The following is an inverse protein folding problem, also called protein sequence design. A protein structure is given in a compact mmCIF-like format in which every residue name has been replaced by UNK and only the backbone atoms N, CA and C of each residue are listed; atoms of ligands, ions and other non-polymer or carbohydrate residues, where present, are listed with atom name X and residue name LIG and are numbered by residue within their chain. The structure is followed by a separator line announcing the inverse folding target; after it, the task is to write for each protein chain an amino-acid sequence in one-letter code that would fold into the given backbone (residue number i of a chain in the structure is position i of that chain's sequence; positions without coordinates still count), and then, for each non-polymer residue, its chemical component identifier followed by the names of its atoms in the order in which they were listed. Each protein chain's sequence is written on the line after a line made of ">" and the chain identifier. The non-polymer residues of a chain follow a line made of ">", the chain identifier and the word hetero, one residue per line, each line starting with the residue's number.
data_IF_239483568586
#
_entry.id   IF_239483568586
#
_cell.length_a   1.000
_cell.length_b   1.000
_cell.length_c   1.000
_cell.angle_alpha   90.00
_cell.angle_beta   90.00
_cell.angle_gamma   90.00
#
_symmetry.space_group_name_H-M   'P 1'
#
loop_
_entity.id
_entity.type
_entity.pdbx_description
1 polymer ?
#
# COMPACT_ATOMS: atom_id res chain seq x y z
N UNK A 1 -12.41 10.97 -14.58
CA UNK A 1 -11.76 11.08 -12.93
C UNK A 1 -11.78 10.19 -12.46
N UNK A 2 -10.11 9.48 -12.21
CA UNK A 2 -10.46 8.35 -11.32
C UNK A 2 -8.94 8.15 -10.30
N UNK A 3 -8.99 6.75 -9.52
CA UNK A 3 -7.77 6.55 -9.22
C UNK A 3 -7.41 5.51 -9.61
N UNK A 4 -6.20 5.02 -10.08
CA UNK A 4 -5.49 3.95 -10.65
C UNK A 4 -4.55 3.35 -9.73
N UNK A 5 -4.55 1.69 -9.82
CA UNK A 5 -3.29 1.21 -8.61
C UNK A 5 -2.74 0.41 -9.91
N UNK A 6 -1.04 0.83 -9.94
CA UNK A 6 -0.88 -0.36 -10.87
C UNK A 6 0.00 -0.93 -9.62
N UNK A 7 0.38 -2.20 -10.13
CA UNK A 7 0.64 -3.34 -9.01
C UNK A 7 0.19 -4.49 -8.95
N UNK A 8 0.98 -4.86 -7.99
CA UNK A 8 1.04 -7.21 -7.91
C UNK A 8 -0.59 -7.16 -7.70
N UNK A 9 -0.51 -8.81 -7.83
CA UNK A 9 -1.76 -9.74 -8.05
C UNK A 9 -1.32 -10.73 -7.16
N UNK A 10 -1.53 -11.50 -6.14
CA UNK A 10 -1.17 -12.15 -5.46
C UNK A 10 -2.36 -13.21 -5.23
N UNK A 11 -1.92 -14.70 -5.24
CA UNK A 11 -2.96 -15.34 -4.21
C UNK A 11 -2.26 -16.16 -3.38
N UNK A 12 -2.76 -16.02 -2.20
CA UNK A 12 -1.92 -16.40 -0.66
C UNK A 12 -2.22 -17.83 -0.32
N UNK A 13 -1.17 -18.55 -0.05
CA UNK A 13 -1.29 -20.05 -0.01
C UNK A 13 -0.91 -19.84 1.64
N UNK A 14 -1.84 -20.19 2.45
CA UNK A 14 -1.57 -20.26 3.92
C UNK A 14 -2.10 -21.71 4.60
N UNK A 15 -0.61 -22.42 4.66
CA UNK A 15 -0.20 -23.26 5.84
C UNK A 15 -0.15 -23.17 6.81
N UNK A 16 -1.19 -23.62 8.19
CA UNK A 16 -0.55 -23.52 9.82
C UNK A 16 0.13 -24.59 10.28
N UNK A 17 1.15 -25.20 10.62
CA UNK A 17 1.65 -25.89 11.01
C UNK A 17 2.13 -26.01 12.64
N UNK A 18 2.44 -26.68 13.26
CA UNK A 18 2.94 -26.83 14.47
C UNK A 18 4.55 -25.97 14.36
N UNK A 19 5.07 -26.64 13.51
CA UNK A 19 6.55 -26.24 13.22
C UNK A 19 6.84 -26.73 11.84
N UNK A 20 7.81 -25.91 11.01
CA UNK A 20 8.61 -26.00 10.06
C UNK A 20 9.24 -27.22 9.99
N UNK A 21 8.89 -28.23 8.70
CA UNK A 21 9.43 -29.63 8.56
C UNK A 21 10.89 -29.49 7.76
N UNK A 22 11.83 -30.30 8.57
CA UNK A 22 13.18 -30.18 8.28
C UNK A 22 13.01 -30.72 6.98
N UNK A 23 14.31 -30.84 6.48
CA UNK A 23 15.10 -31.50 4.62
C UNK A 23 14.68 -32.76 4.81
N UNK A 24 13.52 -33.12 3.68
CA UNK A 24 13.22 -34.50 3.22
C UNK A 24 11.97 -35.14 4.18
N UNK A 25 11.67 -34.58 5.45
CA UNK A 25 10.72 -34.52 5.99
C UNK A 25 9.62 -34.19 5.56
N UNK A 26 8.15 -35.43 5.82
CA UNK A 26 7.29 -35.35 5.30
C UNK A 26 5.97 -34.94 6.55
N UNK A 27 6.01 -33.54 6.88
CA UNK A 27 5.10 -33.53 8.20
C UNK A 27 3.61 -32.83 8.09
N UNK A 28 3.20 -32.91 8.63
CA UNK A 28 0.94 -33.00 8.65
C UNK A 28 1.13 -31.93 9.08
N UNK A 29 0.14 -30.67 8.12
CA UNK A 29 -0.05 -29.57 8.57
C UNK A 29 -1.43 -29.61 9.01
N UNK A 30 -1.72 -28.49 10.16
CA UNK A 30 -3.13 -28.31 11.07
C UNK A 30 -3.94 -27.75 10.66
N UNK A 31 -4.19 -27.10 8.91
CA UNK A 31 -5.14 -26.51 8.67
C UNK A 31 -4.47 -25.64 7.35
N UNK A 32 -5.06 -25.71 5.96
CA UNK A 32 -4.68 -24.71 4.95
C UNK A 32 -6.03 -23.56 4.73
N UNK A 33 -5.79 -22.26 4.23
CA UNK A 33 -6.25 -21.50 3.89
C UNK A 33 -6.13 -20.83 2.08
N UNK A 34 -6.93 -20.02 2.15
CA UNK A 34 -6.03 -19.47 0.46
C UNK A 34 -6.84 -18.16 0.81
N UNK A 35 -6.25 -17.44 0.36
CA UNK A 35 -6.61 -15.53 0.32
C UNK A 35 -6.39 -14.56 -1.05
N UNK A 36 -6.95 -14.22 -1.22
CA UNK A 36 -6.68 -12.67 -2.79
C UNK A 36 -5.46 -11.90 -2.03
N UNK A 37 -4.93 -11.65 -2.28
CA UNK A 37 -3.37 -10.40 -1.69
C UNK A 37 -3.03 -9.82 -3.10
N UNK A 38 -1.48 -10.13 -2.54
CA UNK A 38 -0.77 -8.67 -2.72
C UNK A 38 -0.98 -7.59 -2.95
N UNK A 39 0.18 -6.51 -2.95
CA UNK A 39 -0.44 -5.15 -2.15
C UNK A 39 -1.21 -3.97 -3.30
N UNK A 40 -0.32 -4.82 -4.77
CA UNK A 40 -1.62 -3.66 -5.59
C UNK A 40 -2.98 -3.89 -5.27
N UNK A 41 -3.76 -5.46 -5.39
CA UNK A 41 -4.64 -5.58 -4.89
C UNK A 41 -5.87 -4.94 -3.32
N UNK A 42 -4.74 -5.66 -2.57
CA UNK A 42 -5.21 -5.04 -1.52
C UNK A 42 -5.51 -3.03 -1.26
N UNK A 43 -4.45 -2.80 -1.44
CA UNK A 43 -4.73 -0.81 -1.84
C UNK A 43 -5.78 -0.78 -2.77
N UNK A 44 -5.91 -1.73 -4.04
CA UNK A 44 -7.57 -1.28 -4.79
C UNK A 44 -8.38 -1.64 -4.32
N UNK A 45 -8.63 -2.52 -3.39
CA UNK A 45 -10.14 -3.30 -2.76
C UNK A 45 -10.27 -2.20 -1.55
N UNK A 46 -8.92 -1.72 -0.88
CA UNK A 46 -9.37 -0.83 0.55
C UNK A 46 -9.52 0.68 -0.18
N UNK A 47 -8.98 1.10 -1.61
CA UNK A 47 -9.57 2.59 -1.97
C UNK A 47 -10.99 2.55 -2.34
N UNK A 48 -11.30 0.74 -2.98
CA UNK A 48 -12.94 0.70 -3.78
C UNK A 48 -14.10 0.67 -2.16
N UNK A 49 -13.45 0.11 -0.95
CA UNK A 49 -14.43 0.28 0.06
C UNK A 49 -14.73 1.18 0.70
N UNK A 50 -13.55 1.97 0.66
CA UNK A 50 -13.33 2.76 1.73
C UNK A 50 -13.64 4.33 0.99
N UNK A 51 -14.18 4.12 -1.02
CA UNK A 51 -14.95 5.36 -1.55
C UNK A 51 -16.01 5.45 -0.57
N UNK A 52 -16.45 6.55 -0.82
CA UNK A 52 -17.92 7.36 -0.56
C UNK A 52 -18.48 6.89 -1.56
N UNK A 53 -19.96 6.07 -1.17
CA UNK A 53 -21.22 5.84 -1.54
C UNK A 53 -21.60 6.49 -2.80
N UNK A 54 -21.80 8.01 -2.40
CA UNK A 54 -22.24 8.60 -3.35
C UNK A 54 -21.28 9.82 -4.67
N UNK A 55 -19.77 8.94 -4.25
CA UNK A 55 -18.60 9.56 -5.28
C UNK A 55 -18.85 9.15 -6.62
N UNK A 56 -18.69 9.79 -7.67
CA UNK A 56 -18.56 9.17 -9.18
C UNK A 56 -17.13 9.78 -9.28
N UNK A 57 -16.26 8.62 -9.12
CA UNK A 57 -14.95 8.46 -10.16
C UNK A 57 -14.44 6.81 -10.11
N UNK A 58 -14.36 6.23 -11.11
CA UNK A 58 -13.63 5.04 -11.43
C UNK A 58 -12.53 4.44 -10.21
N UNK A 59 -12.65 3.34 -10.32
CA UNK A 59 -11.10 3.21 -10.01
C UNK A 59 -10.98 1.79 -10.34
N UNK A 60 -9.53 1.72 -11.06
CA UNK A 60 -8.93 0.79 -11.96
C UNK A 60 -7.27 0.54 -11.24
N UNK A 61 -7.70 -1.03 -11.73
CA UNK A 61 -6.29 -2.35 -11.26
C UNK A 61 -5.70 -2.13 -12.63
N UNK A 62 -4.44 -1.77 -12.93
CA UNK A 62 -3.41 -2.02 -13.97
C UNK A 62 -1.93 -2.81 -13.14
N UNK A 63 -2.43 -3.98 -13.75
CA UNK A 63 -1.31 -5.11 -13.30
C UNK A 63 -1.56 -6.55 -14.35
N UNK A 64 -0.98 -7.95 -13.87
CA UNK A 64 -0.92 -8.94 -14.48
C UNK A 64 -0.90 -10.07 -13.57
N UNK A 65 -2.39 -10.97 -14.56
CA UNK A 65 -2.73 -12.25 -13.71
C UNK A 65 -2.31 -13.79 -15.15
N UNK A 66 -1.88 -14.51 -14.15
CA UNK A 66 -1.80 -15.75 -14.90
C UNK A 66 -3.13 -16.25 -15.71
N UNK A 67 -3.58 -16.72 -16.82
CA UNK A 67 -4.59 -17.61 -17.40
C UNK A 67 -4.62 -18.80 -16.92
N UNK A 68 -4.88 -18.79 -15.75
CA UNK A 68 -5.48 -19.79 -14.42
C UNK A 68 -6.44 -19.77 -13.63
N UNK A 69 -6.99 -20.78 -12.66
CA UNK A 69 -8.16 -20.52 -11.52
C UNK A 69 -7.64 -19.33 -10.96
N UNK A 70 -6.43 -19.23 -10.34
CA UNK A 70 -6.15 -17.89 -9.25
C UNK A 70 -6.35 -16.86 -10.00
N UNK A 71 -5.90 -16.23 -11.26
CA UNK A 71 -6.24 -15.10 -11.89
C UNK A 71 -7.65 -14.96 -11.85
N UNK A 72 -8.67 -15.81 -12.63
CA UNK A 72 -9.80 -16.09 -12.78
C UNK A 72 -10.28 -15.35 -11.08
N UNK A 73 -10.07 -15.99 -10.36
CA UNK A 73 -10.36 -15.44 -8.83
C UNK A 73 -10.19 -14.33 -8.50
N UNK A 74 -9.04 -13.86 -8.61
CA UNK A 74 -8.83 -12.34 -8.44
C UNK A 74 -9.21 -11.50 -9.39
N UNK A 75 -9.27 -11.53 -10.39
CA UNK A 75 -10.51 -10.87 -11.56
C UNK A 75 -11.80 -11.03 -11.11
N UNK A 76 -12.57 -11.97 -10.67
CA UNK A 76 -13.55 -11.82 -10.06
C UNK A 76 -13.94 -11.43 -8.84
N UNK A 77 -12.96 -11.02 -8.01
CA UNK A 77 -12.68 -10.81 -6.99
C UNK A 77 -12.81 -9.18 -6.75
N UNK A 78 -11.86 -8.49 -7.45
CA UNK A 78 -12.08 -7.27 -8.08
C UNK A 78 -13.26 -6.63 -9.06
N UNK A 79 -13.56 -7.17 -9.42
CA UNK A 79 -15.30 -6.69 -10.11
C UNK A 79 -15.80 -6.39 -9.27
N UNK A 80 -16.34 -7.96 -8.44
CA UNK A 80 -17.00 -7.49 -7.25
C UNK A 80 -16.79 -6.61 -6.15
N UNK A 81 -15.80 -5.63 -6.01
CA UNK A 81 -15.53 -5.21 -5.48
C UNK A 81 -15.60 -3.42 -6.25
N UNK A 82 -15.96 -3.42 -7.41
CA UNK A 82 -16.94 -2.48 -8.71
C UNK A 82 -15.18 -1.53 -9.54
N UNK A 83 -14.11 -2.66 -9.17
CA UNK A 83 -12.83 -2.27 -9.62
C UNK A 83 -12.97 -2.71 -11.08
N UNK A 84 -12.43 -1.20 -12.26
CA UNK A 84 -12.63 -1.85 -13.30
C UNK A 84 -11.12 -2.57 -14.07
N UNK A 85 -11.42 -3.64 -14.32
CA UNK A 85 -9.89 -4.78 -14.63
C UNK A 85 -9.52 -4.88 -15.82
N UNK A 86 -10.32 -3.67 -16.96
CA UNK A 86 -10.17 -3.64 -18.27
C UNK A 86 -8.32 -3.41 -18.29
N UNK A 87 -7.84 -2.75 -17.96
CA UNK A 87 -5.87 -3.07 -18.21
C UNK A 87 -5.58 -4.18 -17.48
N UNK A 88 -6.14 -5.18 -16.27
CA UNK A 88 -5.50 -6.01 -15.99
C UNK A 88 -5.01 -7.36 -17.17
N UNK A 89 -3.90 -7.30 -17.62
CA UNK A 89 -3.33 -8.36 -18.69
C UNK A 89 -3.31 -9.54 -18.17
N UNK A 90 -3.82 -10.66 -19.07
CA UNK A 90 -4.04 -12.03 -18.26
C UNK A 90 -2.77 -12.66 -19.47
N UNK A 91 -1.77 -13.63 -19.37
CA UNK A 91 -1.16 -14.43 -19.54
C UNK A 91 -1.50 -16.36 -19.67
N UNK A 92 -0.78 -16.38 -20.80
CA UNK A 92 -1.04 -18.18 -20.71
C UNK A 92 0.20 -18.52 -20.53
N UNK A 93 1.42 -18.06 -20.82
CA UNK A 93 2.87 -18.76 -20.55
C UNK A 93 3.49 -18.67 -19.03
N UNK A 94 2.81 -17.78 -18.29
CA UNK A 94 3.42 -17.73 -17.22
C UNK A 94 1.85 -17.66 -16.00
N UNK A 95 2.09 -18.30 -14.19
CA UNK A 95 1.27 -18.52 -13.86
C UNK A 95 0.63 -16.97 -12.80
N UNK A 96 -0.04 -16.71 -12.38
CA UNK A 96 -0.53 -15.94 -11.67
C UNK A 96 0.17 -15.75 -10.22
N UNK A 97 0.80 -14.53 -9.64
CA UNK A 97 1.64 -14.69 -8.65
C UNK A 97 1.04 -15.09 -7.69
N UNK A 98 2.19 -15.40 -6.54
CA UNK A 98 1.64 -16.46 -5.56
C UNK A 98 2.47 -15.90 -4.76
N UNK A 99 1.94 -15.80 -2.95
CA UNK A 99 2.60 -16.33 -1.68
C UNK A 99 2.15 -16.75 -0.75
N UNK A 100 3.54 -18.44 -0.15
CA UNK A 100 3.28 -18.84 0.26
C UNK A 100 3.31 -19.14 1.53
N UNK A 101 2.68 -18.88 2.55
CA UNK A 101 2.74 -18.40 3.84
C UNK A 101 3.06 -19.70 4.49
N UNK A 102 3.61 -20.01 5.72
CA UNK A 102 4.22 -21.08 6.47
C UNK A 102 3.86 -20.32 7.82
N UNK A 103 2.55 -20.67 8.41
CA UNK A 103 2.19 -20.03 9.75
C UNK A 103 2.69 -20.78 11.27
N UNK A 104 3.96 -21.23 11.80
CA UNK A 104 4.23 -21.92 12.66
C UNK A 104 2.95 -21.61 14.04
N UNK A 105 2.24 -22.34 14.41
CA UNK A 105 1.29 -21.77 15.32
C UNK A 105 2.03 -22.38 16.93
N UNK A 106 2.95 -23.12 17.36
CA UNK A 106 3.52 -23.10 18.65
C UNK A 106 4.50 -22.21 18.62
N UNK A 107 4.98 -21.30 17.55
CA UNK A 107 5.91 -20.38 17.78
C UNK A 107 5.33 -19.06 17.81
N UNK A 108 4.08 -18.46 18.41
CA UNK A 108 3.66 -17.07 18.39
C UNK A 108 2.86 -16.64 17.24
N UNK A 109 2.90 -17.57 16.17
CA UNK A 109 2.46 -17.30 14.97
C UNK A 109 3.49 -16.71 14.13
N UNK A 110 4.53 -16.98 14.36
CA UNK A 110 5.88 -16.48 13.76
C UNK A 110 4.85 -17.24 12.24
N UNK A 111 5.61 -16.24 10.86
CA UNK A 111 5.13 -16.78 9.28
C UNK A 111 6.62 -16.71 8.77
N UNK A 112 6.91 -17.55 7.67
CA UNK A 112 7.78 -17.91 6.37
C UNK A 112 6.99 -17.36 5.24
N UNK A 113 7.12 -16.35 4.61
CA UNK A 113 6.56 -15.62 2.86
C UNK A 113 7.52 -16.14 1.91
N UNK A 114 7.22 -16.78 1.07
CA UNK A 114 7.86 -17.24 0.05
C UNK A 114 6.99 -16.56 -1.23
N UNK A 115 7.46 -15.54 -2.22
CA UNK A 115 7.00 -15.26 -3.28
C UNK A 115 7.45 -15.70 -4.27
N UNK A 116 6.16 -16.14 -5.02
CA UNK A 116 6.69 -16.53 -6.46
C UNK A 116 5.69 -15.38 -7.17
N UNK A 117 6.80 -15.06 -7.59
CA UNK A 117 6.38 -13.16 -8.97
C UNK A 117 5.09 -13.76 -9.90
N UNK A 118 5.18 -14.80 -10.62
CA UNK A 118 4.29 -15.13 -11.72
C UNK A 118 4.41 -13.89 -12.84
N UNK A 119 2.78 -13.80 -13.10
CA UNK A 119 2.83 -12.79 -14.37
C UNK A 119 2.89 -11.14 -13.53
N UNK A 120 3.06 -10.92 -12.57
CA UNK A 120 3.18 -9.70 -11.96
C UNK A 120 4.73 -9.39 -12.40
N UNK A 121 5.59 -10.43 -12.57
CA UNK A 121 6.62 -10.33 -13.11
C UNK A 121 6.95 -9.33 -14.85
N UNK A 122 5.65 -9.64 -15.24
CA UNK A 122 5.41 -9.00 -16.52
C UNK A 122 4.34 -7.36 -16.85
N UNK A 123 4.92 -7.19 -15.60
CA UNK A 123 4.17 -5.34 -15.23
C UNK A 123 4.99 -4.68 -15.42
N UNK A 124 5.82 -4.76 -16.78
CA UNK A 124 6.47 -3.44 -17.77
C UNK A 124 6.07 -2.83 -18.83
N UNK A 125 5.86 -1.98 -18.79
CA UNK A 125 5.37 -1.02 -19.79
C UNK A 125 6.16 -0.07 -20.66
N UNK A 126 6.33 -0.28 -22.22
CA UNK A 126 6.66 0.38 -23.17
C UNK A 126 5.87 2.14 -22.94
N UNK A 127 6.18 3.35 -23.36
CA UNK A 127 5.47 4.56 -23.10
C UNK A 127 4.51 4.31 -24.58
N UNK A 128 4.59 4.11 -25.26
CA UNK A 128 3.39 3.63 -26.16
C UNK A 128 2.32 2.70 -25.36
N UNK A 129 2.46 1.59 -24.65
CA UNK A 129 1.40 0.78 -23.77
C UNK A 129 1.04 2.04 -22.60
N UNK A 130 1.82 2.79 -22.08
CA UNK A 130 1.11 3.70 -21.05
C UNK A 130 0.55 4.93 -21.26
N UNK A 131 0.81 5.09 -23.20
CA UNK A 131 -0.04 6.22 -23.69
C UNK A 131 -1.13 5.39 -24.10
N UNK A 132 -1.22 4.43 -24.22
CA UNK A 132 -3.05 3.49 -24.42
C UNK A 132 -3.67 3.71 -23.11
N UNK A 133 -2.98 2.70 -22.12
CA UNK A 133 -3.28 3.15 -21.17
C UNK A 133 -4.38 4.52 -20.61
N UNK A 134 -3.23 5.48 -21.07
CA UNK A 134 -3.49 6.56 -20.14
C UNK A 134 -4.15 7.08 -21.26
N UNK A 135 -4.44 7.36 -22.26
CA UNK A 135 -5.03 7.84 -23.50
C UNK A 135 -6.19 8.95 -23.31
N UNK A 136 -7.23 8.62 -22.55
CA UNK A 136 -8.58 9.16 -22.70
C UNK A 136 -8.72 10.67 -21.64
N UNK A 137 -7.55 10.73 -20.81
CA UNK A 137 -7.28 11.40 -19.87
C UNK A 137 -7.06 13.58 -19.54
N UNK A 138 -7.28 13.98 -20.94
CA UNK A 138 -6.87 14.83 -21.75
C UNK A 138 -7.29 16.49 -20.82
N UNK A 139 -8.81 15.70 -20.03
CA UNK A 139 -9.40 16.80 -20.17
C UNK A 139 -9.57 16.67 -18.23
N UNK A 140 -9.15 15.83 -17.63
CA UNK A 140 -8.96 16.04 -16.11
C UNK A 140 -8.40 16.25 -15.55
N UNK A 141 -8.90 17.33 -14.93
CA UNK A 141 -7.38 17.47 -13.58
C UNK A 141 -7.14 17.06 -12.30
N UNK A 142 -7.88 15.93 -11.67
CA UNK A 142 -7.76 15.71 -10.51
C UNK A 142 -7.52 13.83 -11.02
N UNK A 143 -6.41 13.32 -11.09
CA UNK A 143 -6.15 12.24 -11.04
C UNK A 143 -4.97 11.63 -9.83
N UNK A 144 -5.51 9.98 -9.44
CA UNK A 144 -4.47 9.73 -8.45
C UNK A 144 -4.07 8.03 -9.30
N UNK A 145 -2.79 8.04 -8.82
CA UNK A 145 -1.85 6.51 -9.79
C UNK A 145 -1.16 6.14 -8.02
N UNK A 146 -1.24 5.11 -8.21
CA UNK A 146 -1.00 4.44 -6.83
C UNK A 146 0.34 3.45 -6.77
N UNK A 147 1.20 3.56 -5.93
CA UNK A 147 2.51 2.17 -6.42
C UNK A 147 2.65 1.58 -5.43
N UNK A 148 2.62 0.26 -5.58
CA UNK A 148 4.04 -0.35 -4.67
C UNK A 148 5.15 -0.77 -5.11
N UNK A 149 5.91 -1.53 -4.43
CA UNK A 149 7.42 -2.22 -4.85
C UNK A 149 7.23 -3.53 -5.01
N UNK A 150 6.04 -4.27 -5.18
CA UNK A 150 5.97 -5.78 -5.94
C UNK A 150 5.35 -5.67 -7.18
N UNK A 151 6.20 -4.97 -8.41
CA UNK A 151 6.22 -5.02 -9.55
C UNK A 151 7.71 -5.03 -10.02
N UNK A 152 8.08 -5.48 -11.02
CA UNK A 152 9.60 -4.88 -11.15
C UNK A 152 10.16 -3.69 -11.76
N UNK A 153 9.75 -2.64 -11.87
CA UNK A 153 10.34 -1.42 -12.40
C UNK A 153 9.00 -0.40 -12.18
N UNK A 154 8.65 0.08 -10.72
CA UNK A 154 7.38 1.25 -10.66
C UNK A 154 7.79 2.34 -11.10
N UNK A 155 9.85 2.52 -10.97
CA UNK A 155 10.38 3.66 -10.76
C UNK A 155 10.01 4.59 -12.65
N UNK A 156 10.13 3.41 -13.48
CA UNK A 156 10.41 3.82 -15.15
C UNK A 156 9.23 3.88 -15.19
N UNK A 157 7.87 3.82 -14.97
CA UNK A 157 6.47 3.83 -15.08
C UNK A 157 5.88 5.76 -14.02
N UNK A 158 6.89 5.73 -13.09
CA UNK A 158 6.41 7.16 -11.95
C UNK A 158 7.28 8.25 -12.88
N UNK A 159 8.48 7.79 -13.63
CA UNK A 159 8.97 9.05 -14.68
C UNK A 159 7.78 8.51 -15.95
N UNK A 160 7.69 7.93 -16.23
CA UNK A 160 6.95 8.40 -17.89
C UNK A 160 5.38 9.41 -17.07
N UNK A 161 4.73 8.97 -15.80
CA UNK A 161 4.13 10.08 -15.57
C UNK A 161 4.35 11.79 -15.55
N UNK A 162 5.54 11.36 -14.45
CA UNK A 162 6.20 12.81 -14.87
C UNK A 162 6.63 13.82 -15.82
N UNK A 163 6.90 13.29 -17.00
CA UNK A 163 7.17 13.56 -18.29
C UNK A 163 5.89 13.62 -18.83
N UNK A 164 4.88 13.29 -19.07
CA UNK A 164 3.51 13.01 -19.86
C UNK A 164 2.62 13.21 -19.48
N UNK A 165 1.94 12.93 -18.27
CA UNK A 165 0.70 13.24 -17.19
C UNK A 165 1.24 13.86 -16.03
N UNK A 166 0.97 15.77 -16.02
CA UNK A 166 1.29 16.57 -14.95
C UNK A 166 -0.34 16.34 -14.16
N UNK A 167 -1.59 15.92 -14.40
CA UNK A 167 -2.56 16.44 -13.70
C UNK A 167 -2.65 15.31 -12.85
N UNK A 168 -1.91 14.19 -13.09
CA UNK A 168 -1.50 13.12 -11.95
C UNK A 168 -0.88 13.50 -10.80
N UNK A 169 -1.81 13.16 -9.75
CA UNK A 169 -0.79 12.89 -8.09
C UNK A 169 -0.38 11.28 -7.90
N UNK A 170 1.07 11.20 -7.66
CA UNK A 170 1.73 9.89 -7.96
C UNK A 170 1.66 9.79 -5.90
N UNK A 171 1.04 8.76 -5.77
CA UNK A 171 0.86 8.40 -4.58
C UNK A 171 2.41 6.72 -4.46
N UNK A 172 2.68 6.75 -3.48
CA UNK A 172 4.14 5.53 -3.23
C UNK A 172 3.91 5.10 -2.25
N UNK A 173 3.88 3.47 -1.77
CA UNK A 173 4.27 3.49 -0.77
C UNK A 173 5.76 1.84 -1.49
N UNK A 174 6.73 2.59 -0.90
CA UNK A 174 7.74 1.64 -1.41
C UNK A 174 8.10 -0.08 -0.68
N UNK A 175 6.96 -0.94 -0.63
CA UNK A 175 6.96 -2.08 0.33
C UNK A 175 6.57 -3.23 -0.76
N UNK A 176 7.16 -4.13 -0.52
CA UNK A 176 8.55 -4.34 0.28
C UNK A 176 9.71 -3.37 -0.24
N UNK A 177 10.98 -2.71 0.90
CA UNK A 177 11.59 -2.07 0.76
C UNK A 177 12.54 -1.88 -0.59
N UNK A 178 12.70 -1.33 -1.71
CA UNK A 178 14.36 -1.61 -2.43
C UNK A 178 14.81 -0.21 -2.66
N UNK A 179 15.90 -0.43 -2.99
CA UNK A 179 16.59 0.59 -2.95
C UNK A 179 16.45 1.77 -3.91
N UNK A 180 16.54 3.20 -4.16
CA UNK A 180 16.43 3.79 -5.04
C UNK A 180 17.59 4.94 -5.40
N UNK A 181 17.77 5.27 -6.73
CA UNK A 181 18.66 6.20 -7.08
C UNK A 181 18.03 7.58 -6.00
N UNK A 182 18.83 8.46 -5.49
CA UNK A 182 18.65 9.37 -4.61
C UNK A 182 17.73 10.92 -5.54
N UNK A 183 17.34 10.79 -6.73
CA UNK A 183 16.91 11.43 -7.52
C UNK A 183 15.75 11.05 -8.10
N UNK A 184 15.26 9.58 -7.56
CA UNK A 184 14.26 9.27 -7.64
C UNK A 184 13.01 9.27 -6.31
N UNK A 185 13.23 9.11 -5.76
CA UNK A 185 12.41 9.99 -4.26
C UNK A 185 11.61 11.11 -4.59
N UNK A 186 12.11 11.71 -5.76
CA UNK A 186 11.29 13.16 -6.50
C UNK A 186 10.15 13.10 -6.66
N UNK A 187 10.29 11.67 -7.17
CA UNK A 187 9.11 11.25 -8.33
C UNK A 187 7.58 11.44 -7.76
N UNK A 188 7.28 11.27 -7.11
CA UNK A 188 6.04 11.36 -6.43
C UNK A 188 5.64 11.92 -5.65
N UNK A 189 4.37 12.41 -5.20
CA UNK A 189 3.77 13.53 -4.22
C UNK A 189 3.49 12.97 -3.02
N UNK A 190 3.10 11.88 -2.70
CA UNK A 190 2.70 11.43 -1.60
C UNK A 190 3.78 10.12 -1.13
N UNK A 191 4.46 10.26 -0.14
CA UNK A 191 5.19 8.88 0.16
C UNK A 191 4.16 8.39 1.50
N UNK A 192 4.20 6.91 1.59
CA UNK A 192 3.39 6.45 3.15
C UNK A 192 4.07 5.44 3.03
N UNK A 193 4.70 5.44 4.24
CA UNK A 193 5.97 3.75 4.52
C UNK A 193 5.67 4.21 6.03
N UNK A 194 6.13 2.70 6.35
CA UNK A 194 5.95 2.68 8.06
C UNK A 194 7.05 2.99 8.68
N UNK A 195 7.61 3.00 9.98
CA UNK A 195 8.35 3.22 10.53
C UNK A 195 10.02 2.26 9.63
N UNK A 196 9.98 1.19 9.39
CA UNK A 196 10.86 0.47 9.17
C UNK A 196 11.39 0.61 8.18
N UNK A 197 10.02 0.86 6.63
CA UNK A 197 10.98 1.51 5.35
C UNK A 197 11.47 3.01 5.63
N UNK A 198 11.02 3.79 6.57
CA UNK A 198 11.40 5.34 6.55
C UNK A 198 12.79 5.32 7.12
N UNK A 199 13.02 4.13 8.02
CA UNK A 199 14.85 3.98 8.08
C UNK A 199 15.33 3.44 6.89
N UNK A 200 14.89 2.40 6.17
CA UNK A 200 15.42 2.17 5.07
C UNK A 200 15.42 2.87 4.14
N UNK A 201 14.72 3.77 3.65
CA UNK A 201 15.25 4.82 2.82
C UNK A 201 16.15 5.86 3.85
N UNK A 202 16.17 6.17 5.06
CA UNK A 202 17.80 6.76 5.42
C UNK A 202 19.01 6.30 5.14
N UNK A 203 18.93 4.75 5.16
CA UNK A 203 19.94 3.91 5.06
C UNK A 203 20.54 3.95 3.40
N UNK A 204 19.14 4.09 2.85
CA UNK A 204 19.62 4.01 1.42
C UNK A 204 20.56 5.53 0.82
N UNK A 205 19.96 6.42 1.49
CA UNK A 205 20.15 7.96 0.94
C UNK A 205 21.25 8.81 1.81
N UNK A 206 21.55 8.18 2.81
CA UNK A 206 22.40 8.97 3.86
C UNK A 206 23.71 8.15 4.46
N UNK A 207 24.77 9.14 4.68
CA UNK A 207 25.76 8.22 5.28
C UNK A 207 26.20 7.18 6.56
N UNK A 208 26.81 6.31 6.80
CA UNK A 208 26.09 5.48 7.88
C UNK A 208 26.60 6.57 9.23
N UNK A 209 27.29 7.09 9.49
CA UNK A 209 27.42 8.37 10.54
C UNK A 209 26.21 9.09 11.01
N UNK A 210 25.25 9.51 9.86
CA UNK A 210 24.04 9.88 9.96
C UNK A 210 23.02 9.05 10.27
N UNK A 211 22.89 7.67 9.80
CA UNK A 211 22.05 7.01 10.41
C UNK A 211 22.58 6.39 11.79
N UNK A 212 23.63 5.62 12.20
CA UNK A 212 23.88 5.88 13.11
C UNK A 212 23.67 6.95 14.59
N UNK A 213 23.63 8.35 14.09
CA UNK A 213 22.50 8.96 14.96
C UNK A 213 21.28 8.66 15.06
N UNK A 214 20.39 8.49 13.78
CA UNK A 214 19.04 8.37 13.85
C UNK A 214 18.32 7.12 14.30
N UNK A 215 19.34 6.21 14.60
CA UNK A 215 19.04 4.81 15.03
C UNK A 215 19.10 4.97 16.67
N UNK A 216 20.06 5.95 17.46
CA UNK A 216 20.76 6.83 18.32
C UNK A 216 19.06 7.30 18.91
N UNK A 217 18.40 8.16 18.37
CA UNK A 217 17.79 9.15 18.78
C UNK A 217 16.38 8.50 18.67
N UNK A 218 16.40 7.29 17.70
CA UNK A 218 15.32 6.34 17.87
C UNK A 218 14.93 5.15 19.23
N UNK A 219 16.08 5.07 19.70
CA UNK A 219 16.67 4.31 20.95
C UNK A 219 16.18 5.16 21.82
N UNK A 220 16.63 6.53 22.28
CA UNK A 220 16.10 7.37 22.83
C UNK A 220 14.48 8.20 23.24
N UNK A 221 14.07 8.86 22.22
CA UNK A 221 13.01 9.23 21.47
C UNK A 221 12.34 8.44 20.68
N UNK A 222 11.67 7.26 20.68
CA UNK A 222 11.00 7.34 19.29
C UNK A 222 10.07 7.91 18.78
N UNK A 223 8.95 8.73 19.12
CA UNK A 223 8.35 9.35 18.50
C UNK A 223 8.90 10.65 18.19
N UNK A 224 10.22 11.66 18.57
CA UNK A 224 10.37 12.45 18.50
C UNK A 224 10.96 12.17 17.44
N UNK A 225 12.23 11.47 17.61
CA UNK A 225 13.07 10.33 16.29
C UNK A 225 12.24 10.48 15.00
N UNK A 226 11.22 9.64 15.31
CA UNK A 226 10.50 9.88 13.92
C UNK A 226 9.66 11.01 13.29
N UNK A 227 9.66 11.68 14.28
CA UNK A 227 8.91 13.07 13.97
C UNK A 227 10.01 13.50 12.83
N UNK A 228 11.42 14.20 13.02
CA UNK A 228 12.63 14.56 12.84
C UNK A 228 12.92 14.02 11.46
N UNK A 229 12.56 12.33 11.37
CA UNK A 229 12.72 11.50 9.93
C UNK A 229 11.40 12.28 9.09
N UNK A 230 10.35 12.00 9.47
CA UNK A 230 9.30 12.94 8.47
C UNK A 230 9.55 13.98 7.91
N UNK A 231 9.92 15.14 9.12
CA UNK A 231 10.17 16.59 8.58
C UNK A 231 11.44 16.04 7.22
N UNK A 232 12.59 15.32 7.57
CA UNK A 232 13.82 15.14 7.03
C UNK A 232 13.39 14.35 5.41
N UNK A 233 12.54 13.56 5.49
CA UNK A 233 11.79 13.28 4.11
C UNK A 233 11.05 14.14 3.20
N UNK A 234 9.98 15.01 4.17
CA UNK A 234 9.65 15.81 3.19
C UNK A 234 10.20 16.86 2.71
N UNK A 235 11.19 17.38 3.20
CA UNK A 235 11.90 18.87 3.23
C UNK A 235 13.25 18.59 2.46
N UNK A 236 13.75 17.59 2.44
CA UNK A 236 15.07 16.84 1.71
C UNK A 236 15.11 15.74 0.84
N UNK A 237 14.62 15.11 0.61
CA UNK A 237 14.10 13.63 0.07
C UNK A 237 13.09 13.98 -1.17
N UNK A 238 11.86 14.53 -0.67
CA UNK A 238 11.00 14.54 -1.73
C UNK A 238 11.55 15.64 -2.51
N UNK A 239 10.03 15.86 -3.62
CA UNK A 239 10.36 17.22 -4.37
C UNK A 239 9.53 18.42 -3.79
N UNK A 240 10.60 19.33 -3.11
CA UNK A 240 10.26 20.83 -2.62
C UNK A 240 9.29 21.77 -3.59
N UNK A 241 9.13 21.65 -4.55
CA UNK A 241 8.04 22.18 -5.61
C UNK A 241 7.06 21.54 -5.78
N UNK A 242 6.95 20.51 -5.65
CA UNK A 242 5.45 19.46 -5.08
C UNK A 242 5.01 19.33 -4.08
N UNK A 243 3.75 19.57 -3.70
CA UNK A 243 2.75 19.49 -1.97
C UNK A 243 3.16 18.63 -1.62
N UNK A 244 4.28 17.61 -0.79
CA UNK A 244 5.09 16.54 -1.18
C UNK A 244 4.39 16.49 0.30
N UNK A 245 3.70 15.19 0.31
CA UNK A 245 2.99 14.87 1.77
C UNK A 245 3.59 13.64 2.08
N UNK A 246 4.58 13.39 3.07
CA UNK A 246 4.71 12.30 3.90
C UNK A 246 4.18 11.87 4.87
N UNK A 247 3.95 10.29 5.33
CA UNK A 247 3.79 9.74 6.65
C UNK A 247 3.81 8.60 6.87
N UNK A 248 4.22 8.75 8.06
CA UNK A 248 4.80 7.61 8.12
C UNK A 248 3.99 6.87 9.77
N UNK A 249 3.71 5.45 9.40
CA UNK A 249 2.93 4.80 10.33
C UNK A 249 3.81 4.23 11.39
N UNK A 250 3.66 4.04 12.48
CA UNK A 250 4.29 3.90 13.57
C UNK A 250 3.26 2.65 14.30
N UNK A 251 2.54 1.82 13.97
CA UNK A 251 2.13 0.69 14.21
C UNK A 251 1.01 1.09 15.23
N UNK A 252 1.18 0.14 16.45
CA UNK A 252 0.67 0.18 17.81
C UNK A 252 1.18 2.38 17.76
N UNK A 253 1.66 2.72 18.60
CA UNK A 253 2.26 4.14 18.37
C UNK A 253 1.51 5.21 17.30
N UNK A 254 0.74 5.34 16.73
CA UNK A 254 0.02 5.68 15.46
C UNK A 254 0.81 6.15 14.34
N UNK A 255 0.29 7.33 14.07
CA UNK A 255 0.75 8.37 12.57
C UNK A 255 1.73 9.25 12.62
N UNK A 256 2.68 9.66 12.51
CA UNK A 256 3.24 10.99 11.58
C UNK A 256 3.22 11.36 10.61
N UNK A 257 2.66 12.81 9.71
CA UNK A 257 2.71 13.38 8.58
C UNK A 257 2.78 14.60 8.74
N UNK A 258 3.03 15.01 7.57
CA UNK A 258 3.70 16.33 6.89
C UNK A 258 3.27 16.54 5.96
N UNK A 259 3.15 17.71 5.53
CA UNK A 259 2.95 18.51 4.01
C UNK A 259 3.81 19.63 4.07
N UNK A 260 4.10 19.85 2.34
CA UNK A 260 4.64 21.62 2.11
C UNK A 260 3.81 22.62 2.74
N UNK A 261 2.55 22.29 2.92
CA UNK A 261 1.39 23.50 3.68
C UNK A 261 1.60 23.46 4.93
N UNK A 262 1.96 22.43 5.55
CA UNK A 262 1.68 22.17 6.92
C UNK A 262 3.36 23.02 7.31
N UNK A 263 3.49 23.56 8.87
CA UNK A 263 4.71 24.40 9.17
C UNK A 263 5.33 23.05 9.87
N UNK A 264 4.83 22.53 10.33
CA UNK A 264 4.92 21.04 11.72
C UNK A 264 4.56 19.88 11.44
N UNK A 265 5.47 18.44 11.46
CA UNK A 265 4.87 17.67 11.56
C UNK A 265 4.10 17.43 12.55
N UNK A 266 2.99 16.96 12.25
CA UNK A 266 1.91 16.45 13.05
C UNK A 266 1.44 14.85 13.39
N UNK A 267 1.04 14.69 14.81
CA UNK A 267 1.02 13.47 15.22
C UNK A 267 -0.06 12.80 15.58
N UNK A 268 -0.58 11.84 15.37
CA UNK A 268 -2.11 11.35 15.83
C UNK A 268 -1.41 9.71 16.33
N UNK A 269 -2.13 9.62 17.30
CA UNK A 269 -1.74 8.56 17.96
C UNK A 269 -2.94 7.24 17.75
N UNK A 270 -2.02 6.33 17.98
CA UNK A 270 -3.29 5.02 17.63
C UNK A 270 -4.83 4.61 17.86
N UNK A 271 -5.30 4.03 17.49
CA UNK A 271 -6.84 3.86 18.24
C UNK A 271 -6.54 2.66 18.88
N UNK A 272 -7.02 2.54 19.95
CA UNK A 272 -7.32 1.77 21.15
C UNK A 272 -8.06 0.52 20.76
N UNK A 273 -7.90 -0.84 20.39
CA UNK A 273 -8.84 -1.73 20.16
C UNK A 273 -8.99 -2.68 21.53
N UNK A 274 -10.12 -3.67 21.38
CA UNK A 274 -10.12 -4.03 22.81
C UNK A 274 -9.67 -5.77 22.59
N UNK A 275 -9.07 -6.13 20.58
CA UNK A 275 -8.47 -6.91 20.31
C UNK A 275 -8.34 -6.91 19.11
N UNK A 276 -6.87 -7.02 18.75
CA UNK A 276 -6.12 -7.17 17.68
C UNK A 276 -6.18 -9.30 17.76
N UNK A 277 -6.86 -9.23 16.39
CA UNK A 277 -7.31 -10.42 15.68
C UNK A 277 -6.07 -10.91 14.80
N UNK A 278 -5.73 -9.81 13.62
CA UNK A 278 -5.01 -10.49 12.46
C UNK A 278 -4.36 -8.46 11.78
N UNK A 279 -3.20 -8.65 11.75
CA UNK A 279 -2.57 -6.94 11.51
C UNK A 279 -2.33 -7.24 9.88
N UNK A 280 -2.77 -8.22 9.11
CA UNK A 280 -2.47 -8.13 8.02
C UNK A 280 -3.25 -7.09 7.26
N UNK A 281 -2.75 -6.68 6.18
CA UNK A 281 -3.77 -5.38 5.24
C UNK A 281 -4.14 -3.92 5.79
N UNK A 282 -3.36 -4.09 7.05
CA UNK A 282 -3.59 -2.83 7.89
C UNK A 282 -3.21 -1.65 7.30
N UNK A 283 -1.74 -1.25 6.75
CA UNK A 283 -1.04 -0.50 5.91
C UNK A 283 -1.72 -0.77 5.23
N UNK A 284 -2.54 -1.32 3.88
CA UNK A 284 -3.07 -1.37 2.83
C UNK A 284 -4.49 -0.49 3.27
N UNK A 285 -5.28 -1.20 4.15
CA UNK A 285 -6.51 -0.54 4.44
C UNK A 285 -5.93 1.28 4.42
N UNK A 286 -4.95 1.39 5.30
CA UNK A 286 -4.73 2.60 5.76
C UNK A 286 -4.23 4.03 4.46
N UNK A 287 -3.34 3.17 3.49
CA UNK A 287 -3.16 4.02 2.38
C UNK A 287 -4.85 4.22 1.88
N UNK A 288 -5.48 3.18 1.22
CA UNK A 288 -6.75 3.53 0.41
C UNK A 288 -7.52 4.50 1.49
N UNK A 289 -7.45 4.46 2.77
CA UNK A 289 -8.70 5.86 3.28
C UNK A 289 -7.50 6.75 2.91
N UNK A 290 -6.82 7.20 3.07
CA UNK A 290 -5.75 8.22 3.02
C UNK A 290 -6.14 9.05 1.54
N UNK A 291 -5.78 7.40 0.24
CA UNK A 291 -6.32 7.99 -0.90
C UNK A 291 -7.29 8.49 -1.54
N UNK A 292 -8.40 8.16 -0.71
CA UNK A 292 -10.21 8.30 -1.20
C UNK A 292 -10.34 9.42 -1.02
N UNK A 293 -10.04 9.90 0.74
CA UNK A 293 -10.41 10.63 1.43
C UNK A 293 -9.36 12.60 0.74
N UNK A 294 -7.91 12.34 0.43
CA UNK A 294 -7.43 12.91 -0.37
C UNK A 294 -8.16 13.36 -1.86
N UNK A 295 -8.20 12.40 -2.26
CA UNK A 295 -9.03 12.51 -3.77
C UNK A 295 -10.65 13.12 -3.54
N UNK A 296 -11.00 12.79 -3.08
CA UNK A 296 -12.66 13.55 -2.47
C UNK A 296 -12.40 15.27 -1.97
N UNK A 297 -10.92 15.63 -1.72
CA UNK A 297 -10.55 17.25 -1.14
C UNK A 297 -10.37 17.36 0.02
N UNK A 298 -10.62 16.29 0.92
CA UNK A 298 -10.45 16.25 2.42
C UNK A 298 -9.00 16.76 2.52
N UNK A 299 -9.09 17.10 3.96
CA UNK A 299 -7.80 17.83 4.78
C UNK A 299 -6.96 16.03 4.97
N UNK A 300 -5.61 16.41 4.40
CA UNK A 300 -4.42 15.78 5.12
C UNK A 300 -4.57 15.21 6.67
N UNK A 301 -4.97 15.98 7.77
CA UNK A 301 -5.61 15.48 8.87
C UNK A 301 -7.15 14.63 9.02
N UNK A 302 -7.82 14.57 8.44
CA UNK A 302 -9.40 14.11 8.21
C UNK A 302 -8.69 13.19 7.61
N UNK A 303 -8.15 13.20 6.35
CA UNK A 303 -7.70 11.89 5.44
C UNK A 303 -6.95 11.04 6.83
N UNK A 304 -5.73 11.30 7.69
CA UNK A 304 -4.61 10.49 8.08
C UNK A 304 -6.46 9.39 9.54
N UNK A 305 -6.96 10.64 10.23
CA UNK A 305 -8.29 9.99 10.99
C UNK A 305 -8.79 9.27 10.38
N UNK A 306 -9.48 9.54 9.25
CA UNK A 306 -10.22 8.52 8.64
C UNK A 306 -9.61 7.09 8.79
N UNK A 307 -8.20 7.45 8.20
CA UNK A 307 -7.39 5.86 6.98
C UNK A 307 -7.13 5.16 8.65
N UNK A 308 -6.53 6.18 10.24
CA UNK A 308 -6.05 5.05 11.71
C UNK A 308 -7.28 4.57 12.18
N UNK A 309 -8.71 4.83 11.55
CA UNK A 309 -9.89 4.42 12.41
C UNK A 309 -9.99 3.04 11.41
N UNK A 310 -10.44 3.28 9.70
CA UNK A 310 -10.69 1.82 9.07
C UNK A 310 -9.48 1.18 9.25
N UNK A 311 -8.34 1.32 9.32
CA UNK A 311 -7.03 0.54 9.63
C UNK A 311 -7.82 -0.70 10.80
N UNK A 312 -8.28 0.46 12.18
CA UNK A 312 -8.62 0.07 13.53
C UNK A 312 -9.47 -1.04 13.37
N UNK A 313 -10.20 -0.74 12.53
CA UNK A 313 -11.26 -2.00 11.82
C UNK A 313 -10.83 -3.20 11.67
N UNK A 314 -9.96 -3.34 10.39
CA UNK A 314 -9.57 -4.19 10.11
C UNK A 314 -8.57 -5.62 10.59
N UNK A 315 -7.89 -4.53 11.71
CA UNK A 315 -7.03 -5.42 12.50
C UNK A 315 -8.06 -6.29 13.68
N UNK A 316 -9.22 -6.05 13.33
CA UNK A 316 -10.10 -7.23 14.54
C UNK A 316 -10.85 -8.24 13.75
N UNK A 317 -10.33 -8.21 12.41
CA UNK A 317 -11.14 -9.16 11.52
C UNK A 317 -10.07 -10.30 11.25
N UNK A 318 -10.01 -11.41 10.83
CA UNK A 318 -8.63 -12.32 10.04
C UNK A 318 -8.58 -11.44 8.77
N UNK A 319 -7.49 -11.60 7.32
CA UNK A 319 -7.70 -11.56 6.48
C UNK A 319 -6.63 -10.20 6.22
N UNK A 320 -6.88 -10.22 4.80
CA UNK A 320 -5.84 -8.79 3.96
C UNK A 320 -7.25 -8.05 3.15
N UNK A 321 -7.14 -8.31 2.35
CA UNK A 321 -8.34 -7.50 1.66
C UNK A 321 -10.08 -7.97 1.82
N UNK A 322 -10.25 -9.25 2.64
CA UNK A 322 -11.69 -9.55 3.38
C UNK A 322 -11.61 -8.83 4.32
N UNK A 323 -10.90 -8.24 5.32
CA UNK A 323 -11.00 -7.75 6.47
C UNK A 323 -11.52 -6.02 6.30
N UNK A 324 -10.82 -5.92 5.51
CA UNK A 324 -11.01 -4.21 4.48
C UNK A 324 -12.37 -3.54 5.04
N UNK A 325 -12.94 -2.69 6.05
CA UNK A 325 -14.29 -1.96 5.96
C UNK A 325 -14.75 -1.44 4.52
N UNK A 326 -15.68 -1.86 4.82
CA UNK A 326 -16.25 -0.33 3.87
C UNK A 326 -16.74 0.89 4.77
N UNK A 327 -16.90 2.09 3.67
CA UNK A 327 -17.14 3.60 4.03
C UNK A 327 -17.79 3.51 5.05
N UNK A 328 -19.42 3.33 4.80
CA UNK A 328 -20.40 3.39 6.10
C UNK A 328 -20.26 2.80 7.12
N UNK A 329 -19.50 1.69 7.32
CA UNK A 329 -18.89 1.36 8.56
C UNK A 329 -17.84 2.33 9.54
N UNK A 330 -16.92 2.55 8.77
CA UNK A 330 -16.25 3.55 9.08
C UNK A 330 -16.91 4.77 9.88
N UNK A 331 -17.57 4.97 8.48
CA UNK A 331 -18.33 6.56 9.76
C UNK A 331 -19.87 6.58 10.34
N UNK A 332 -20.11 5.00 10.15
CA UNK A 332 -20.90 4.98 11.41
C UNK A 332 -20.58 4.90 12.88
N UNK A 333 -19.15 3.77 12.77
CA UNK A 333 -18.40 3.87 13.82
C UNK A 333 -17.46 5.03 14.43
N UNK A 334 -17.08 6.35 13.93
CA UNK A 334 -16.89 7.07 14.04
C UNK A 334 -17.95 7.97 14.70
N UNK A 335 -19.57 7.90 14.67
CA UNK A 335 -20.15 8.58 15.43
C UNK A 335 -20.53 9.98 14.17
N UNK A 336 -20.19 10.24 12.73
CA UNK A 336 -20.52 10.97 12.01
C UNK A 336 -22.04 10.83 11.43
N UNK A 337 -23.04 11.51 12.12
CA UNK A 337 -24.27 11.14 11.46
C UNK A 337 -24.40 11.65 9.76
N UNK A 338 -24.24 10.88 9.15
CA UNK A 338 -24.55 11.02 7.60
C UNK A 338 -26.06 11.44 7.47
N UNK A 339 -26.63 12.61 7.75
CA UNK A 339 -27.71 13.39 7.17
C UNK A 339 -27.70 13.59 5.57
#
# INVERSE_FOLDING_TARGET
>A
MGITVIGSLNYDLVTYTDRIPEAGETFKANSFETHTGGKGLNQTVAISKLKQVDADYKIQMVGNVGKDAFGEQLLGYLNKNNVDTSNVGTYSDVSTGVATILVEEKKSGQNRILITEGANGKTTYTDDELAKIFNNDDNDTNHMVVFQHEIPDPVSIMKWFNQYKDNYKIVYNPSPFHPLQKNDWSLFDVLVVNEIESLQIIKNIYPQNYVDKVETDIANDFIGAYSKLCEELQKNVMNPSKAAIVIITLGSQGVLFSSADDQDVQYLPAIKVEKVVDTTGAGDTFLGGVVTQLYQGNTLKQAIEFSTFASSLTIQTPGAAESIPHYPDVITSLGVNTK
#
